data_IF_086814997072
#
_entry.id   IF_086814997072
#
_cell.length_a   1.000
_cell.length_b   1.000
_cell.length_c   1.000
_cell.angle_alpha   90.00
_cell.angle_beta   90.00
_cell.angle_gamma   90.00
#
_symmetry.space_group_name_H-M   'P 1'
#
loop_
_entity.id
_entity.type
_entity.pdbx_description
1 polymer ?
#
# COMPACT_ATOMS: atom_id res chain seq x y z
N UNK A 1 -5.73 23.12 8.85
CA UNK A 1 -6.76 22.58 7.58
C UNK A 1 -6.84 21.19 7.14
N UNK A 2 -5.31 21.16 6.12
CA UNK A 2 -4.76 20.02 5.93
C UNK A 2 -4.61 18.97 6.62
N UNK A 3 -3.75 18.84 7.67
CA UNK A 3 -3.31 17.96 8.59
C UNK A 3 -4.87 17.47 9.08
N UNK A 4 -5.83 18.10 9.74
CA UNK A 4 -6.98 17.19 10.00
C UNK A 4 -7.57 16.48 9.14
N UNK A 5 -7.75 17.21 7.60
CA UNK A 5 -8.16 16.27 6.85
C UNK A 5 -7.47 14.57 6.62
N UNK A 6 -6.07 15.48 6.55
CA UNK A 6 -5.13 13.58 6.29
C UNK A 6 -5.66 13.16 7.63
N UNK A 7 -5.68 13.55 9.03
CA UNK A 7 -5.74 12.92 10.03
C UNK A 7 -7.37 11.82 9.98
N UNK A 8 -8.31 12.38 9.63
CA UNK A 8 -9.77 12.05 9.64
C UNK A 8 -9.80 11.19 8.07
N UNK A 9 -8.85 11.67 7.10
CA UNK A 9 -9.31 10.46 6.10
C UNK A 9 -8.28 9.05 6.43
N UNK A 10 -7.05 9.03 7.34
CA UNK A 10 -6.03 8.69 7.72
C UNK A 10 -6.98 7.37 8.60
N UNK A 11 -7.59 8.05 9.89
CA UNK A 11 -8.41 7.11 10.51
C UNK A 11 -9.73 6.24 9.91
N UNK A 12 -10.27 7.11 8.78
CA UNK A 12 -11.87 6.43 7.90
C UNK A 12 -10.49 5.43 6.97
N UNK A 13 -9.19 5.64 6.52
CA UNK A 13 -8.93 4.12 5.60
C UNK A 13 -8.17 3.06 7.15
N UNK A 14 -7.87 3.36 8.38
CA UNK A 14 -7.35 2.50 9.16
C UNK A 14 -8.76 1.72 9.91
N UNK A 15 -10.05 2.75 9.94
CA UNK A 15 -10.94 1.58 10.14
C UNK A 15 -11.58 0.84 9.72
N UNK A 16 -11.73 1.15 7.82
CA UNK A 16 -12.20 0.22 6.95
C UNK A 16 -10.97 -1.04 6.55
N UNK A 17 -9.75 -1.09 6.77
CA UNK A 17 -8.47 -1.97 6.89
C UNK A 17 -8.98 -2.99 7.79
N UNK A 18 -9.52 -2.38 9.04
CA UNK A 18 -9.63 -3.14 10.47
C UNK A 18 -11.08 -4.36 10.19
N UNK A 19 -12.35 -3.09 9.62
CA UNK A 19 -14.10 -3.44 9.32
C UNK A 19 -13.25 -5.00 8.16
N UNK A 20 -12.61 -4.57 7.17
CA UNK A 20 -12.40 -5.37 5.73
C UNK A 20 -11.58 -6.65 6.62
N UNK A 21 -10.91 -6.53 7.60
CA UNK A 21 -9.78 -7.66 7.74
C UNK A 21 -8.64 -7.83 7.57
N UNK A 22 -8.80 -7.00 6.55
CA UNK A 22 -7.33 -6.78 5.95
C UNK A 22 -5.99 -6.52 6.61
N UNK A 23 -5.79 -5.92 8.05
CA UNK A 23 -5.24 -6.12 8.96
C UNK A 23 -4.42 -7.54 8.97
N UNK A 24 -5.17 -8.58 9.48
CA UNK A 24 -5.13 -10.26 9.12
C UNK A 24 -4.10 -10.62 8.51
N UNK A 25 -3.22 -11.05 8.25
CA UNK A 25 -1.89 -11.69 7.30
C UNK A 25 -2.39 -13.13 6.36
N UNK A 26 -3.42 -13.78 7.51
CA UNK A 26 -3.84 -14.79 6.82
C UNK A 26 -4.78 -14.65 5.51
N UNK A 27 -4.99 -13.69 5.52
CA UNK A 27 -6.45 -12.78 4.89
C UNK A 27 -5.58 -13.15 3.26
N UNK A 28 -4.22 -12.24 3.49
CA UNK A 28 -3.38 -12.39 2.04
C UNK A 28 -2.96 -13.66 1.72
N UNK A 29 -2.33 -14.33 3.12
CA UNK A 29 -2.10 -15.90 2.17
C UNK A 29 -2.89 -16.88 2.44
N UNK A 30 -4.39 -17.01 2.40
CA UNK A 30 -5.66 -17.41 2.02
C UNK A 30 -6.01 -16.96 0.77
N UNK A 31 -5.44 -15.74 0.10
CA UNK A 31 -5.90 -15.28 -1.06
C UNK A 31 -4.63 -15.80 -1.83
N UNK A 32 -3.22 -16.07 -1.58
CA UNK A 32 -2.52 -16.59 -2.52
C UNK A 32 -2.76 -18.38 -2.80
N UNK A 33 -2.98 -18.69 -1.94
CA UNK A 33 -3.07 -20.08 -1.50
C UNK A 33 -4.48 -20.44 -2.37
N UNK A 34 -3.90 -20.29 -3.69
CA UNK A 34 -4.93 -21.23 -4.63
C UNK A 34 -5.15 -22.74 -4.92
N UNK A 35 -4.19 -23.51 -4.47
CA UNK A 35 -4.84 -24.79 -4.38
C UNK A 35 -4.99 -25.20 -2.77
N UNK A 36 -4.95 -24.45 -1.60
CA UNK A 36 -6.17 -24.63 -0.93
C UNK A 36 -7.26 -23.96 0.09
N UNK A 37 -7.15 -23.32 0.70
CA UNK A 37 -8.60 -22.56 1.01
C UNK A 37 -8.07 -21.23 0.80
N UNK A 38 -8.61 -21.47 -0.53
CA UNK A 38 -8.52 -19.77 -1.28
C UNK A 38 -9.86 -18.96 -0.63
N UNK A 39 -9.29 -17.75 -0.40
CA UNK A 39 -9.98 -16.74 0.07
C UNK A 39 -10.04 -15.20 -1.21
N UNK A 40 -10.93 -14.95 -1.17
CA UNK A 40 -11.26 -14.13 -2.38
C UNK A 40 -11.55 -12.93 -1.94
N UNK A 41 -11.66 -12.61 -0.50
CA UNK A 41 -12.01 -11.59 0.68
C UNK A 41 -11.05 -10.80 -0.36
N UNK A 42 -9.83 -10.53 -0.27
CA UNK A 42 -9.00 -9.62 -0.63
C UNK A 42 -8.91 -9.13 -2.02
N UNK A 43 -9.38 -9.66 -2.81
CA UNK A 43 -10.22 -9.27 -4.28
C UNK A 43 -11.18 -8.40 -4.51
N UNK A 44 -12.11 -8.70 -3.84
CA UNK A 44 -13.48 -8.17 -3.51
C UNK A 44 -13.35 -6.67 -3.11
N UNK A 45 -12.60 -6.58 -1.90
CA UNK A 45 -12.04 -5.61 -1.38
C UNK A 45 -11.02 -4.69 -2.22
N UNK A 46 -10.09 -5.05 -2.88
CA UNK A 46 -9.23 -4.47 -3.56
C UNK A 46 -9.77 -4.03 -4.58
N UNK A 47 -10.99 -4.56 -5.65
CA UNK A 47 -11.40 -4.13 -6.92
C UNK A 47 -12.90 -3.28 -6.60
N UNK A 48 -13.50 -3.45 -5.00
CA UNK A 48 -14.47 -2.17 -4.50
C UNK A 48 -13.57 -0.96 -4.39
N UNK A 49 -12.43 -1.12 -3.94
CA UNK A 49 -11.47 0.31 -3.67
C UNK A 49 -11.06 1.03 -4.80
N UNK A 50 -10.60 0.25 -6.06
CA UNK A 50 -10.75 0.66 -7.31
C UNK A 50 -11.45 1.69 -7.84
N UNK A 51 -12.62 0.69 -7.93
CA UNK A 51 -14.19 0.94 -8.53
C UNK A 51 -14.11 2.36 -8.15
N UNK A 52 -14.05 2.38 -7.12
CA UNK A 52 -14.69 3.68 -5.73
C UNK A 52 -13.44 5.17 -6.27
N UNK A 53 -11.71 4.40 -6.52
CA UNK A 53 -11.21 5.44 -6.75
C UNK A 53 -10.66 5.81 -8.10
N UNK A 54 -11.29 5.30 -8.83
CA UNK A 54 -11.24 5.33 -10.51
C UNK A 54 -12.03 7.02 -10.92
N UNK A 55 -13.39 7.20 -10.18
CA UNK A 55 -13.99 8.43 -10.63
C UNK A 55 -12.78 10.08 -10.25
N UNK A 56 -12.34 9.34 -8.61
CA UNK A 56 -11.58 10.67 -8.36
C UNK A 56 -10.71 10.82 -8.96
N UNK A 57 -9.76 9.68 -9.52
CA UNK A 57 -8.33 9.87 -10.08
C UNK A 57 -8.17 9.92 -11.53
N UNK A 58 -9.44 9.67 -12.39
CA UNK A 58 -9.44 10.36 -13.50
C UNK A 58 -9.58 11.84 -13.53
N UNK A 59 -10.21 12.22 -12.85
CA UNK A 59 -10.80 13.94 -12.57
C UNK A 59 -8.88 14.16 -11.99
N UNK A 60 -8.23 13.49 -11.17
CA UNK A 60 -7.01 14.15 -10.79
C UNK A 60 -6.27 14.10 -12.28
N UNK A 61 -5.81 13.04 -12.44
CA UNK A 61 -5.21 13.21 -14.01
C UNK A 61 -5.70 14.41 -15.25
N UNK A 62 -6.62 14.53 -15.08
CA UNK A 62 -7.27 15.76 -16.19
C UNK A 62 -7.31 16.97 -15.62
N UNK A 63 -7.58 17.03 -14.13
CA UNK A 63 -7.34 18.48 -13.71
C UNK A 63 -6.18 18.23 -12.46
N UNK A 64 -4.80 18.17 -12.26
CA UNK A 64 -3.76 18.00 -11.33
C UNK A 64 -3.74 18.92 -10.03
N UNK A 65 -5.53 19.40 -9.59
CA UNK A 65 -5.45 20.68 -8.48
C UNK A 65 -5.84 19.61 -7.34
N UNK A 66 -5.05 20.11 -5.96
CA UNK A 66 -6.19 19.51 -4.87
C UNK A 66 -7.39 20.69 -4.72
N UNK A 67 -7.84 20.23 -3.59
CA UNK A 67 -9.15 20.72 -3.25
C UNK A 67 -8.59 22.40 -2.38
N UNK A 68 -7.16 22.11 -2.42
CA UNK A 68 -6.69 23.55 -2.08
C UNK A 68 -5.89 24.46 -2.81
N UNK A 69 -6.17 23.86 -4.20
CA UNK A 69 -5.66 24.48 -5.17
C UNK A 69 -4.25 24.21 -5.64
N UNK A 70 -3.48 23.49 -4.99
CA UNK A 70 -2.36 22.73 -5.11
C UNK A 70 -1.83 21.57 -6.29
N UNK A 71 -0.63 22.22 -6.83
CA UNK A 71 -0.58 21.22 -7.96
C UNK A 71 -0.40 19.59 -7.36
N UNK A 72 -1.25 18.72 -7.87
CA UNK A 72 -0.80 17.32 -7.67
C UNK A 72 0.84 16.21 -8.56
N UNK A 73 1.35 15.95 -7.50
CA UNK A 73 2.65 15.65 -8.24
C UNK A 73 2.45 14.09 -9.04
N UNK A 74 1.72 14.16 -10.41
CA UNK A 74 1.67 13.00 -10.90
C UNK A 74 3.03 12.27 -11.26
N UNK A 75 3.24 10.84 -11.67
CA UNK A 75 4.44 10.24 -12.28
C UNK A 75 4.59 10.65 -13.48
N UNK A 76 5.70 11.43 -13.89
CA UNK A 76 5.66 11.42 -15.79
C UNK A 76 6.66 10.11 -16.04
N UNK A 77 7.28 9.19 -15.03
CA UNK A 77 7.77 8.16 -15.79
C UNK A 77 6.66 7.05 -16.26
N UNK A 78 6.97 6.59 -17.64
CA UNK A 78 5.80 5.66 -17.57
C UNK A 78 6.83 4.29 -18.35
N UNK A 79 7.97 4.42 -18.75
CA UNK A 79 8.32 3.58 -18.85
C UNK A 79 9.04 2.57 -17.90
N UNK A 80 9.01 1.16 -18.00
CA UNK A 80 8.60 -0.14 -17.41
C UNK A 80 10.12 0.12 -17.74
N UNK A 81 11.27 0.05 -16.40
CA UNK A 81 12.66 -0.15 -17.06
C UNK A 81 13.04 -1.70 -15.96
N UNK A 82 14.51 -1.84 -16.18
CA UNK A 82 14.80 -2.97 -15.42
C UNK A 82 14.84 -3.09 -14.12
N UNK A 83 14.81 -1.67 -13.36
CA UNK A 83 14.81 -1.97 -11.66
C UNK A 83 13.48 -1.63 -11.28
N UNK A 84 12.37 -1.72 -11.62
CA UNK A 84 11.15 -1.39 -11.78
C UNK A 84 10.75 -3.21 -11.45
N UNK A 85 10.58 -3.74 -12.42
CA UNK A 85 10.61 -5.14 -12.46
C UNK A 85 11.32 -5.80 -12.02
N UNK A 86 12.49 -5.64 -11.37
CA UNK A 86 13.52 -6.60 -10.30
C UNK A 86 13.30 -5.99 -9.01
N UNK A 87 12.58 -4.73 -8.83
CA UNK A 87 12.18 -4.37 -7.25
C UNK A 87 10.60 -4.90 -7.01
N UNK A 88 9.76 -4.85 -8.49
CA UNK A 88 8.27 -5.88 -8.14
C UNK A 88 8.58 -7.06 -8.20
N UNK A 89 9.59 -7.55 -7.93
CA UNK A 89 9.60 -9.29 -8.24
C UNK A 89 10.03 -9.57 -6.62
N UNK A 90 11.11 -8.41 -6.30
CA UNK A 90 11.61 -8.69 -5.13
C UNK A 90 10.55 -8.44 -4.17
N UNK A 91 9.82 -7.24 -4.24
CA UNK A 91 8.60 -6.86 -3.66
C UNK A 91 7.47 -8.11 -3.01
N UNK A 92 6.76 -8.14 -4.24
CA UNK A 92 5.88 -9.35 -4.33
C UNK A 92 6.39 -10.68 -3.25
N UNK A 93 7.62 -11.03 -3.86
CA UNK A 93 8.04 -12.47 -2.95
C UNK A 93 8.25 -12.38 -1.57
N UNK A 94 8.77 -10.67 -0.86
CA UNK A 94 8.29 -10.62 0.03
C UNK A 94 7.47 -10.26 0.88
N UNK A 95 6.22 -9.96 0.39
CA UNK A 95 5.12 -9.52 0.36
C UNK A 95 4.51 -10.90 0.48
N UNK A 96 4.13 -11.71 -0.44
CA UNK A 96 3.70 -13.14 -0.30
C UNK A 96 4.30 -14.29 0.92
N UNK A 97 5.64 -14.38 1.32
CA UNK A 97 6.64 -14.91 2.54
C UNK A 97 5.64 -14.30 3.39
N UNK A 98 5.81 -12.83 3.61
CA UNK A 98 5.02 -12.15 4.99
C UNK A 98 3.56 -12.02 5.40
N UNK A 99 2.84 -12.39 4.24
CA UNK A 99 1.52 -11.94 4.30
C UNK A 99 0.96 -10.48 4.45
N UNK A 100 2.20 -9.54 4.93
CA UNK A 100 1.87 -8.43 5.68
C UNK A 100 2.15 -7.21 4.42
N UNK A 101 1.16 -5.91 4.28
CA UNK A 101 1.28 -4.91 3.47
C UNK A 101 1.99 -3.78 4.58
N UNK A 102 2.46 -2.57 4.08
CA UNK A 102 2.72 -1.42 4.51
C UNK A 102 1.81 -0.62 5.81
N UNK A 103 0.72 -0.56 5.22
CA UNK A 103 -0.99 -0.17 5.43
C UNK A 103 -1.18 -0.81 7.02
N UNK A 104 -1.43 -2.38 6.45
CA UNK A 104 -1.41 -3.53 7.79
C UNK A 104 -0.45 -3.38 8.77
N UNK A 105 1.21 -3.28 8.46
CA UNK A 105 2.09 -2.94 9.42
C UNK A 105 1.89 -2.44 10.55
N UNK A 106 1.64 -0.86 9.66
CA UNK A 106 0.97 0.29 11.03
C UNK A 106 0.04 0.01 11.43
N UNK A 107 -1.23 -0.53 10.89
CA UNK A 107 -2.45 -1.01 12.27
C UNK A 107 -2.04 -1.73 13.05
N UNK A 108 -1.46 -2.81 12.60
CA UNK A 108 -1.03 -4.25 13.28
C UNK A 108 -0.40 -3.64 14.42
N UNK A 109 0.62 -2.50 14.69
CA UNK A 109 1.27 -1.96 15.34
C UNK A 109 0.68 -1.15 16.84
N UNK A 110 -0.85 -0.60 16.00
CA UNK A 110 -1.90 0.13 16.87
C UNK A 110 -2.30 -0.67 17.45
N UNK A 111 -2.62 -2.03 17.06
CA UNK A 111 -3.39 -3.04 17.87
C UNK A 111 -2.84 -3.56 18.74
N UNK A 112 -1.33 -3.62 18.94
CA UNK A 112 -0.59 -3.80 19.90
C UNK A 112 0.36 -5.25 19.48
N UNK A 113 0.06 -5.49 18.02
CA UNK A 113 0.92 -6.98 17.37
C UNK A 113 2.28 -6.42 17.25
N UNK A 114 3.32 -5.73 18.00
CA UNK A 114 4.38 -5.37 18.17
C UNK A 114 5.66 -6.08 17.13
N UNK A 115 5.11 -7.56 16.65
CA UNK A 115 5.93 -8.17 15.54
C UNK A 115 5.98 -7.54 13.91
N UNK A 116 4.57 -6.73 13.92
CA UNK A 116 5.05 -5.68 12.85
C UNK A 116 5.93 -4.99 12.72
N UNK A 117 7.02 -4.53 13.79
CA UNK A 117 7.89 -3.75 13.59
C UNK A 117 9.25 -4.28 12.70
N UNK A 118 9.34 -5.49 12.95
CA UNK A 118 10.51 -6.17 12.50
C UNK A 118 10.38 -6.16 10.70
N UNK A 119 8.87 -6.17 10.35
CA UNK A 119 8.99 -5.69 9.20
C UNK A 119 8.95 -4.84 8.35
N UNK A 120 8.50 -3.85 9.64
CA UNK A 120 8.59 -2.25 9.08
C UNK A 120 10.21 -1.85 9.60
N UNK A 121 10.96 -2.15 10.51
CA UNK A 121 11.90 -1.72 10.48
C UNK A 121 12.84 -2.13 8.95
N UNK A 122 12.42 -3.43 8.79
CA UNK A 122 13.26 -4.57 7.04
C UNK A 122 13.08 -3.35 5.65
N UNK A 123 11.45 -2.80 5.66
CA UNK A 123 10.88 -1.81 4.82
C UNK A 123 11.95 -1.02 5.00
N UNK A 124 11.99 -0.07 5.74
CA UNK A 124 12.59 1.10 5.96
C UNK A 124 14.43 1.09 5.61
N UNK A 125 14.82 0.00 6.17
CA UNK A 125 16.16 -0.39 5.87
C UNK A 125 16.30 -0.41 4.36
N UNK A 126 15.36 -1.16 3.85
CA UNK A 126 15.18 -1.54 2.17
C UNK A 126 15.52 -0.12 1.29
N UNK A 127 14.23 0.51 1.65
CA UNK A 127 14.45 1.94 0.91
C UNK A 127 15.45 3.20 1.22
N UNK A 128 16.10 3.03 2.43
CA UNK A 128 17.28 3.72 2.88
C UNK A 128 18.19 3.44 1.97
N UNK A 129 18.52 2.21 1.83
CA UNK A 129 19.61 1.11 0.93
C UNK A 129 19.69 2.08 -0.56
N UNK A 130 18.45 1.63 -1.13
CA UNK A 130 18.33 1.89 -2.31
C UNK A 130 18.13 3.69 -2.69
N UNK A 131 17.64 4.00 -1.67
CA UNK A 131 17.81 5.87 -1.76
C UNK A 131 19.41 6.22 -1.88
N UNK A 132 20.25 5.45 -0.96
CA UNK A 132 21.51 5.60 -1.01
C UNK A 132 22.30 5.17 -2.46
N UNK A 133 22.14 3.71 -2.40
CA UNK A 133 22.34 3.67 -4.06
C UNK A 133 21.94 4.26 -5.60
N UNK A 134 21.02 5.00 -4.73
CA UNK A 134 20.01 5.60 -6.16
C UNK A 134 20.52 6.71 -6.49
N UNK A 135 20.75 7.50 -5.59
CA UNK A 135 21.44 9.14 -4.82
C UNK A 135 22.64 9.16 -5.53
N UNK A 136 23.47 8.32 -6.30
CA UNK A 136 24.54 8.10 -7.05
C UNK A 136 24.76 8.59 -8.88
N UNK A 137 23.22 8.35 -9.04
CA UNK A 137 23.10 8.58 -10.75
C UNK A 137 22.14 9.47 -11.04
#
# INVERSE_FOLDING_TARGET
MKNIFAFIFGGLFSLGLMISGMSNPEKVLGFLDIFGQWDISLMFVMLGAIAVAFIPFQKAIKSPKTLFNEKIQLPTNTQIDQRLIVGAFIFGIGWGIAGICPAPALTLIGLGHFEALYFIVAMLLGMFIYRILNKGN
#
